data_IF_918563486197
#
_entry.id   IF_918563486197
#
_cell.length_a   1.000
_cell.length_b   1.000
_cell.length_c   1.000
_cell.angle_alpha   90.00
_cell.angle_beta   90.00
_cell.angle_gamma   90.00
#
_symmetry.space_group_name_H-M   'P 1'
#
loop_
_entity.id
_entity.type
_entity.pdbx_description
1 polymer ?
#
# COMPACT_ATOMS: atom_id res chain seq x y z
N UNK A 1 -45.29 -52.35 -30.59
CA UNK A 1 -44.83 -52.16 -29.34
C UNK A 1 -43.76 -52.22 -28.88
N UNK A 2 -42.83 -50.54 -29.24
CA UNK A 2 -41.28 -50.80 -28.49
C UNK A 2 -41.43 -49.16 -28.19
N UNK A 3 -41.04 -48.70 -27.53
CA UNK A 3 -40.81 -47.21 -26.82
C UNK A 3 -40.44 -46.78 -25.17
N UNK A 4 -39.09 -47.55 -24.85
CA UNK A 4 -38.56 -47.17 -23.76
C UNK A 4 -37.31 -47.40 -24.25
N UNK A 5 -36.95 -46.24 -24.35
CA UNK A 5 -34.73 -46.13 -23.99
C UNK A 5 -34.22 -44.49 -24.37
N UNK A 6 -35.10 -43.50 -24.03
CA UNK A 6 -34.52 -42.13 -24.36
C UNK A 6 -33.96 -41.41 -23.06
N UNK A 7 -34.42 -42.36 -21.86
CA UNK A 7 -34.48 -41.23 -20.43
C UNK A 7 -32.71 -41.69 -20.06
N UNK A 8 -32.11 -42.96 -20.35
CA UNK A 8 -31.35 -43.54 -19.58
C UNK A 8 -29.99 -42.76 -20.49
N UNK A 9 -30.14 -42.72 -21.53
CA UNK A 9 -28.92 -41.79 -22.53
C UNK A 9 -28.51 -40.22 -22.21
N UNK A 10 -29.38 -39.66 -21.66
CA UNK A 10 -29.20 -38.36 -20.72
C UNK A 10 -28.44 -38.03 -19.55
N UNK A 11 -29.31 -39.41 -18.62
CA UNK A 11 -28.62 -39.09 -17.43
C UNK A 11 -27.05 -39.59 -17.57
N UNK A 12 -26.80 -40.67 -18.39
CA UNK A 12 -24.88 -41.37 -18.93
C UNK A 12 -24.52 -39.73 -19.37
N UNK A 13 -24.99 -39.06 -20.54
CA UNK A 13 -24.12 -38.10 -20.51
C UNK A 13 -24.01 -36.71 -19.32
N UNK A 14 -24.82 -36.73 -18.63
CA UNK A 14 -24.91 -35.56 -17.84
C UNK A 14 -23.85 -35.93 -16.85
N UNK A 15 -24.07 -37.23 -16.66
CA UNK A 15 -22.89 -37.35 -15.72
C UNK A 15 -21.32 -37.47 -16.09
N UNK A 16 -20.95 -38.08 -17.58
CA UNK A 16 -20.35 -37.91 -18.07
C UNK A 16 -19.44 -36.66 -18.29
N UNK A 17 -20.47 -35.59 -18.32
CA UNK A 17 -20.27 -33.69 -18.17
C UNK A 17 -19.36 -33.84 -17.21
N UNK A 18 -20.21 -34.16 -16.03
CA UNK A 18 -19.76 -33.30 -14.64
C UNK A 18 -18.48 -34.35 -14.20
N UNK A 19 -18.57 -35.28 -14.52
CA UNK A 19 -17.43 -36.26 -14.40
C UNK A 19 -15.85 -35.52 -15.48
N UNK A 20 -16.37 -34.83 -15.99
CA UNK A 20 -14.67 -34.05 -16.89
C UNK A 20 -15.40 -33.11 -16.32
N UNK A 21 -16.09 -32.08 -15.93
CA UNK A 21 -15.81 -31.12 -15.35
C UNK A 21 -15.05 -31.12 -13.91
N UNK A 22 -15.25 -32.03 -13.15
CA UNK A 22 -14.53 -32.16 -12.04
C UNK A 22 -13.04 -32.72 -12.16
N UNK A 23 -12.86 -33.32 -13.19
CA UNK A 23 -11.50 -33.41 -13.91
C UNK A 23 -10.31 -32.40 -14.00
N UNK A 24 -11.11 -31.20 -14.73
CA UNK A 24 -10.29 -29.76 -15.01
C UNK A 24 -10.75 -29.07 -13.71
N UNK A 25 -11.68 -28.91 -12.67
CA UNK A 25 -11.12 -28.79 -11.50
C UNK A 25 -10.31 -29.01 -11.00
N UNK A 26 -10.16 -30.20 -10.67
CA UNK A 26 -9.28 -30.55 -10.15
C UNK A 26 -7.42 -30.55 -10.48
N UNK A 27 -7.50 -30.30 -11.59
CA UNK A 27 -6.05 -29.50 -12.70
C UNK A 27 -6.08 -27.94 -12.07
N UNK A 28 -6.77 -27.38 -12.11
CA UNK A 28 -6.95 -25.89 -11.78
C UNK A 28 -6.49 -26.22 -10.32
N UNK A 29 -6.59 -26.85 -9.65
CA UNK A 29 -6.08 -26.63 -8.37
C UNK A 29 -5.20 -27.31 -8.17
N UNK A 30 -4.56 -28.35 -8.41
CA UNK A 30 -3.11 -28.65 -8.63
C UNK A 30 -2.02 -27.75 -9.10
N UNK A 31 -2.77 -27.16 -10.32
CA UNK A 31 -1.64 -25.87 -10.84
C UNK A 31 -1.77 -24.55 -10.25
N UNK A 32 -3.05 -24.38 -9.21
CA UNK A 32 -3.06 -23.52 -8.30
C UNK A 32 -2.57 -23.35 -6.75
N UNK A 33 -1.95 -24.96 -6.51
CA UNK A 33 -1.01 -25.45 -5.07
C UNK A 33 0.43 -24.96 -6.14
N UNK A 34 0.87 -25.49 -6.91
CA UNK A 34 1.93 -25.70 -7.33
C UNK A 34 2.08 -24.16 -7.23
N UNK A 35 1.94 -22.75 -7.66
CA UNK A 35 2.06 -21.58 -7.85
C UNK A 35 1.94 -20.86 -6.75
N UNK A 36 1.38 -21.35 -5.37
CA UNK A 36 1.27 -21.04 -4.04
C UNK A 36 2.69 -21.54 -4.07
N UNK A 37 3.51 -22.94 -4.25
CA UNK A 37 4.45 -23.34 -3.64
C UNK A 37 5.87 -22.65 -3.92
N UNK A 38 5.52 -22.33 -5.19
CA UNK A 38 7.17 -21.75 -5.86
C UNK A 38 6.74 -19.61 -5.31
N UNK A 39 5.63 -19.50 -5.16
CA UNK A 39 5.42 -17.90 -4.81
C UNK A 39 6.26 -18.02 -3.36
N UNK A 40 5.78 -18.62 -2.66
CA UNK A 40 6.18 -19.22 -0.98
C UNK A 40 7.96 -19.62 -0.76
N UNK A 41 8.27 -20.04 -1.49
CA UNK A 41 9.74 -20.18 -1.92
C UNK A 41 10.39 -19.06 -2.53
N UNK A 42 9.71 -18.40 -3.02
CA UNK A 42 10.07 -16.91 -3.61
C UNK A 42 10.30 -15.71 -2.50
N UNK A 43 8.96 -15.71 -1.57
CA UNK A 43 9.18 -15.29 -0.05
C UNK A 43 10.32 -15.39 0.56
N UNK A 44 10.01 -16.95 1.10
CA UNK A 44 11.17 -17.43 1.61
C UNK A 44 12.93 -16.63 0.88
N UNK A 45 12.79 -16.99 -0.24
CA UNK A 45 14.31 -16.32 -0.60
C UNK A 45 14.46 -14.51 -0.90
N UNK A 46 13.01 -13.94 -0.84
CA UNK A 46 13.16 -12.49 -0.69
C UNK A 46 13.30 -12.13 0.86
N UNK A 47 13.00 -13.39 2.19
CA UNK A 47 12.92 -12.66 3.41
C UNK A 47 14.67 -13.36 3.61
N UNK A 48 15.33 -14.10 2.88
CA UNK A 48 16.73 -14.51 3.38
C UNK A 48 17.82 -13.21 2.46
N UNK A 49 17.57 -12.45 1.59
CA UNK A 49 17.94 -11.75 0.77
C UNK A 49 18.08 -10.34 1.67
N UNK A 50 16.87 -10.12 2.56
CA UNK A 50 16.34 -8.90 3.38
C UNK A 50 17.59 -9.11 4.43
N UNK A 51 17.50 -10.44 5.05
CA UNK A 51 18.09 -10.85 6.78
C UNK A 51 19.68 -10.17 5.95
N UNK A 52 20.59 -10.42 4.35
CA UNK A 52 21.60 -10.59 4.32
C UNK A 52 22.22 -9.43 4.05
N UNK A 53 21.03 -8.12 3.49
CA UNK A 53 21.30 -6.75 3.51
C UNK A 53 20.79 -6.35 4.83
N UNK A 54 20.20 -6.72 5.71
CA UNK A 54 20.26 -5.92 7.10
C UNK A 54 21.83 -6.59 7.74
N UNK A 55 21.82 -7.37 7.77
CA UNK A 55 23.28 -8.18 8.24
C UNK A 55 24.68 -7.24 7.70
N UNK A 56 24.07 -6.68 6.63
CA UNK A 56 25.28 -6.01 5.87
C UNK A 56 25.31 -4.69 6.49
N UNK A 57 24.21 -3.96 6.44
CA UNK A 57 23.67 -2.33 6.98
C UNK A 57 24.06 -2.20 8.36
N UNK A 58 24.73 -3.40 9.21
CA UNK A 58 25.40 -3.60 10.53
C UNK A 58 23.37 -3.46 11.51
N UNK A 59 22.00 -3.80 11.20
CA UNK A 59 21.10 -3.75 11.80
C UNK A 59 21.47 -5.58 11.96
N UNK A 60 22.29 -6.01 13.43
CA UNK A 60 22.12 -6.75 13.85
C UNK A 60 20.53 -7.34 14.19
N UNK A 61 19.76 -8.16 13.61
CA UNK A 61 18.86 -8.53 14.76
C UNK A 61 19.03 -8.82 16.10
N UNK A 62 18.29 -7.99 16.69
CA UNK A 62 17.94 -8.74 18.54
C UNK A 62 17.88 -7.45 19.23
N UNK A 63 16.26 -7.75 19.17
CA UNK A 63 15.19 -7.94 20.14
C UNK A 63 14.63 -6.03 19.84
N UNK A 64 13.12 -6.11 18.93
CA UNK A 64 12.02 -5.59 19.16
C UNK A 64 11.18 -5.84 17.92
N UNK A 65 10.35 -6.96 18.08
CA UNK A 65 9.03 -6.10 17.80
C UNK A 65 8.32 -5.34 16.54
N UNK A 66 8.16 -6.86 15.44
CA UNK A 66 6.65 -6.32 14.60
C UNK A 66 6.45 -4.87 14.30
N UNK A 67 7.42 -4.72 13.27
CA UNK A 67 6.97 -3.44 12.04
C UNK A 67 7.13 -3.96 10.68
N UNK A 68 6.09 -4.08 10.29
CA UNK A 68 5.95 -4.54 8.64
C UNK A 68 5.92 -3.30 8.41
N UNK A 69 7.27 -3.45 7.48
CA UNK A 69 7.93 -2.00 6.36
C UNK A 69 8.03 -2.52 5.00
N UNK A 70 7.24 -2.03 4.28
CA UNK A 70 7.46 -2.01 2.59
C UNK A 70 8.54 -1.54 1.89
N UNK A 71 9.17 -2.22 1.12
CA UNK A 71 10.82 -1.92 0.23
C UNK A 71 10.23 -0.89 -0.65
N UNK A 72 11.58 -0.25 -1.12
CA UNK A 72 11.52 1.01 -1.65
C UNK A 72 12.30 2.01 -1.40
N UNK A 73 12.99 2.25 -0.36
CA UNK A 73 13.36 3.73 -0.49
C UNK A 73 14.05 4.32 -0.64
N UNK A 74 13.25 5.44 -1.51
CA UNK A 74 13.02 6.88 -1.65
C UNK A 74 13.52 7.41 -0.09
N UNK A 75 14.41 8.48 0.24
CA UNK A 75 13.99 9.45 1.32
C UNK A 75 13.13 9.44 2.06
N UNK A 76 13.00 8.76 3.07
CA UNK A 76 11.82 8.85 4.03
C UNK A 76 11.10 9.72 4.22
N UNK A 77 11.28 11.00 4.08
CA UNK A 77 10.74 12.39 3.56
C UNK A 77 9.63 12.40 2.54
N UNK A 78 10.20 11.81 1.06
CA UNK A 78 9.51 11.86 0.18
C UNK A 78 8.38 10.90 0.04
N UNK A 79 8.42 9.51 0.54
CA UNK A 79 7.33 8.70 0.92
C UNK A 79 6.57 9.60 1.24
N UNK A 80 6.91 10.27 2.97
CA UNK A 80 6.17 10.27 3.58
C UNK A 80 4.80 12.01 3.45
N UNK A 81 5.50 12.61 2.53
CA UNK A 81 4.65 13.50 1.74
C UNK A 81 4.49 12.85 0.40
N UNK A 82 4.21 11.83 0.22
CA UNK A 82 3.14 11.38 -1.07
C UNK A 82 2.04 10.75 -0.26
N UNK A 83 2.25 10.11 0.93
CA UNK A 83 1.03 9.58 1.65
C UNK A 83 0.28 10.65 1.88
N UNK A 84 0.98 11.79 2.51
CA UNK A 84 -0.18 13.03 2.80
C UNK A 84 -0.98 13.87 1.18
N UNK A 85 -0.32 14.01 0.36
CA UNK A 85 -0.93 14.29 -1.10
C UNK A 85 -1.77 13.60 -1.57
N UNK A 86 -2.18 11.79 -1.32
CA UNK A 86 -2.88 11.02 -1.75
C UNK A 86 -3.94 11.04 -0.73
N UNK A 87 -3.59 11.49 1.02
CA UNK A 87 -5.11 11.51 1.36
C UNK A 87 -5.66 12.94 1.37
N UNK A 88 -4.82 14.03 1.15
CA UNK A 88 -5.61 15.39 0.51
C UNK A 88 -6.31 15.45 -0.70
N UNK A 89 -5.79 14.57 -2.04
CA UNK A 89 -6.58 13.96 -3.17
C UNK A 89 -7.55 13.34 -2.55
N UNK A 90 -7.64 12.66 -2.13
CA UNK A 90 -9.08 11.57 -1.78
C UNK A 90 -10.26 12.33 -1.00
N UNK A 91 -9.64 12.99 -0.12
CA UNK A 91 -10.03 14.11 0.55
C UNK A 91 -11.33 14.84 0.11
N UNK A 92 -10.40 15.33 -0.79
CA UNK A 92 -11.08 17.04 -1.66
C UNK A 92 -11.04 18.38 -0.58
N UNK A 93 -10.44 17.91 0.65
CA UNK A 93 -10.61 19.07 1.27
C UNK A 93 -9.69 19.58 2.27
N UNK A 94 -9.13 20.60 2.01
CA UNK A 94 -8.10 20.87 3.20
C UNK A 94 -8.11 20.54 4.88
N UNK A 95 -7.20 20.25 5.06
CA UNK A 95 -7.32 19.23 6.46
C UNK A 95 -6.17 19.85 7.91
N UNK A 96 -6.65 19.67 8.89
CA UNK A 96 -5.88 20.36 9.84
C UNK A 96 -4.46 19.62 10.53
N UNK A 97 -2.88 20.00 10.10
CA UNK A 97 -2.17 18.23 10.23
C UNK A 97 -2.24 17.29 11.72
N UNK A 98 -2.23 17.57 12.26
CA UNK A 98 -2.94 16.93 13.60
C UNK A 98 -4.06 15.61 13.03
N UNK A 99 -5.63 16.22 12.40
CA UNK A 99 -6.21 15.33 11.79
C UNK A 99 -5.33 14.43 10.33
N UNK A 100 -4.79 14.83 9.62
CA UNK A 100 -3.64 14.39 8.50
C UNK A 100 -3.00 13.16 9.29
N UNK A 101 -2.17 13.49 10.52
CA UNK A 101 -1.64 12.62 11.18
C UNK A 101 -2.24 11.33 12.00
N UNK A 102 -3.66 11.90 12.62
CA UNK A 102 -4.34 10.84 13.06
C UNK A 102 -4.92 9.74 11.68
N UNK A 103 -5.44 10.56 10.98
CA UNK A 103 -6.26 9.76 9.80
C UNK A 103 -4.67 8.82 8.73
N UNK A 104 -4.04 9.37 8.65
CA UNK A 104 -2.90 8.30 7.99
C UNK A 104 -2.49 7.40 9.47
N UNK A 105 -2.42 7.59 10.57
CA UNK A 105 -1.70 6.52 11.69
C UNK A 105 -2.85 5.52 11.63
N UNK A 106 -4.54 5.88 11.42
CA UNK A 106 -5.13 4.88 11.44
C UNK A 106 -5.43 4.22 10.08
N UNK A 107 -4.82 4.21 9.27
CA UNK A 107 -4.65 3.78 7.87
C UNK A 107 -3.38 2.82 8.37
N UNK A 108 -2.34 3.08 9.37
CA UNK A 108 -1.01 2.11 9.00
C UNK A 108 -0.12 2.15 7.94
N UNK A 109 -0.26 3.36 7.41
CA UNK A 109 0.60 4.50 6.46
C UNK A 109 1.55 4.87 7.34
N UNK A 110 1.58 5.35 8.20
CA UNK A 110 2.65 5.95 8.99
C UNK A 110 2.70 5.40 10.12
N UNK A 111 4.13 4.77 10.98
CA UNK A 111 4.40 4.58 12.10
C UNK A 111 5.73 5.83 12.81
N UNK A 112 4.88 6.69 13.55
CA UNK A 112 5.87 8.06 14.06
C UNK A 112 5.71 7.73 15.28
N UNK A 113 6.92 7.58 15.38
CA UNK A 113 7.16 7.73 17.17
C UNK A 113 7.79 9.12 17.93
N UNK A 114 7.91 9.62 18.97
CA UNK A 114 7.81 10.54 20.05
C UNK A 114 7.06 11.42 20.43
N UNK A 115 7.71 12.46 21.11
CA UNK A 115 6.78 13.30 21.82
C UNK A 115 5.45 14.29 21.07
N UNK A 116 5.52 14.43 19.77
CA UNK A 116 4.42 15.09 19.16
C UNK A 116 4.93 14.84 17.81
N UNK A 117 3.95 13.50 17.90
CA UNK A 117 4.30 12.90 15.96
C UNK A 117 3.64 13.15 14.84
N UNK A 118 2.80 13.94 15.21
CA UNK A 118 2.14 15.16 14.20
C UNK A 118 3.14 16.19 13.73
N UNK A 119 3.75 16.78 15.21
CA UNK A 119 4.89 18.06 14.64
C UNK A 119 6.00 17.08 13.72
N UNK A 120 6.57 16.15 14.09
CA UNK A 120 7.30 15.43 13.67
C UNK A 120 6.78 14.85 11.87
N UNK A 121 5.58 14.40 11.75
CA UNK A 121 5.19 14.11 10.38
C UNK A 121 5.03 15.54 9.77
N UNK A 122 5.12 16.90 10.28
CA UNK A 122 4.69 18.42 9.52
C UNK A 122 6.30 18.29 9.40
N UNK A 123 7.57 18.34 9.78
CA UNK A 123 8.48 18.09 9.99
C UNK A 123 8.52 18.30 8.18
N UNK A 124 8.23 16.82 8.20
CA UNK A 124 8.89 15.70 6.95
C UNK A 124 8.16 16.20 5.07
N UNK A 125 6.83 16.67 5.78
CA UNK A 125 6.03 17.47 4.25
C UNK A 125 5.63 19.10 3.90
N UNK A 126 6.04 19.74 5.13
CA UNK A 126 6.47 21.23 5.20
C UNK A 126 6.45 22.22 3.91
N UNK A 127 7.67 21.49 3.60
CA UNK A 127 8.62 22.20 2.03
C UNK A 127 8.00 21.66 0.76
N UNK A 128 7.02 20.50 0.64
CA UNK A 128 6.85 20.13 -0.30
C UNK A 128 6.02 21.13 -1.05
N UNK A 129 6.39 20.97 -2.92
CA UNK A 129 6.08 22.03 -3.67
C UNK A 129 4.11 21.90 -4.00
N UNK A 130 3.77 20.33 -3.70
CA UNK A 130 2.78 19.94 -4.14
C UNK A 130 1.63 20.63 -3.11
N UNK A 131 2.35 20.63 -2.30
CA UNK A 131 1.45 21.45 -1.13
C UNK A 131 0.95 22.72 -0.61
N UNK A 132 0.40 23.15 0.47
CA UNK A 132 0.34 24.51 0.48
C UNK A 132 -0.72 24.86 1.56
N UNK A 133 -0.14 25.90 2.32
CA UNK A 133 -0.87 26.38 3.76
C UNK A 133 -1.97 27.64 3.40
N UNK A 134 -3.08 27.06 3.42
CA UNK A 134 -4.52 28.12 3.41
C UNK A 134 -4.56 28.80 4.73
N UNK A 135 -4.39 28.17 5.71
CA UNK A 135 -4.76 28.70 7.30
C UNK A 135 -3.11 28.08 8.17
N UNK A 136 -3.05 28.74 9.79
CA UNK A 136 -2.60 28.28 10.29
C UNK A 136 -2.23 26.69 11.18
N UNK A 137 -1.47 25.84 10.44
CA UNK A 137 -2.18 24.60 10.91
C UNK A 137 -2.47 23.66 9.78
N UNK A 138 -3.30 24.12 9.08
CA UNK A 138 -4.31 23.21 7.76
C UNK A 138 -3.29 23.67 6.51
N UNK A 139 -3.21 22.18 5.73
CA UNK A 139 -2.90 22.14 3.96
C UNK A 139 -3.60 21.63 3.42
N UNK A 140 -3.42 21.64 2.19
CA UNK A 140 -4.38 21.37 1.07
C UNK A 140 -3.57 21.26 0.01
N UNK A 141 -4.06 20.46 -1.27
CA UNK A 141 -3.08 20.25 -2.23
C UNK A 141 -3.24 21.28 -3.76
N UNK A 142 -2.32 21.92 -3.84
CA UNK A 142 -1.78 23.12 -4.71
C UNK A 142 -2.55 22.36 -6.55
N UNK A 143 -3.50 23.02 -6.71
CA UNK A 143 -4.66 22.63 -7.86
C UNK A 143 -3.93 23.79 -8.99
N UNK A 144 -2.77 23.88 -9.56
CA UNK A 144 -1.61 24.30 -10.64
C UNK A 144 -2.49 25.93 -10.58
N UNK A 145 -3.17 26.29 -9.48
CA UNK A 145 -2.78 27.35 -9.74
C UNK A 145 -2.40 28.39 -8.55
N UNK A 146 -1.33 30.11 -8.96
CA UNK A 146 -0.41 30.19 -7.95
C UNK A 146 -0.87 30.53 -6.46
N UNK A 147 -0.88 29.74 -5.56
CA UNK A 147 -1.33 30.26 -4.30
C UNK A 147 -0.45 30.49 -3.34
N UNK A 148 -0.80 31.30 -2.74
CA UNK A 148 0.40 31.82 -1.80
C UNK A 148 -0.23 31.05 -0.50
N UNK A 149 0.97 30.56 -0.03
CA UNK A 149 0.85 29.93 1.64
C UNK A 149 0.86 31.08 2.83
N UNK A 150 0.20 30.95 3.81
CA UNK A 150 0.43 32.26 4.56
C UNK A 150 1.77 31.72 5.50
N UNK A 151 2.33 32.58 5.50
CA UNK A 151 3.66 32.51 5.91
C UNK A 151 4.68 32.37 5.42
N UNK A 152 4.54 32.57 3.72
CA UNK A 152 5.69 32.55 3.23
C UNK A 152 6.66 33.64 2.97
N UNK A 153 7.83 33.69 3.05
CA UNK A 153 8.81 35.00 2.96
C UNK A 153 8.87 35.47 2.25
N UNK A 154 8.64 36.26 1.67
CA UNK A 154 8.88 37.03 0.31
C UNK A 154 10.54 37.01 0.44
N UNK A 155 11.53 36.47 -0.50
CA UNK A 155 12.67 36.38 -0.61
C UNK A 155 12.94 37.41 -1.59
N UNK A 156 14.00 38.32 -1.14
CA UNK A 156 13.94 39.63 -1.66
C UNK A 156 15.00 38.90 -2.47
N UNK A 157 15.22 39.06 -4.12
CA UNK A 157 15.99 38.57 -5.29
C UNK A 157 16.76 40.05 -4.62
N UNK A 158 18.09 39.65 -4.16
CA UNK A 158 18.99 40.93 -4.21
C UNK A 158 19.72 40.94 -5.66
N UNK A 159 19.72 42.18 -6.21
CA UNK A 159 20.01 42.63 -7.43
C UNK A 159 21.69 42.85 -7.45
#
# INVERSE_FOLDING_TARGET
MSHRNTADSSSSTFEEALSTRRAVLAEQRAAAAEQLDDLERSIAQLDADIGHIDALLGEAPGANEVATAHPGAAPVEKRTADFVVALLGEKGKPMHYREIESELRARGDIAIEGKDPANILLSRYYNDPRLYRPRRGTYALRNGRNVRSVGARRTRRAK
#
